data_IF_420475801427
#
_entry.id   IF_420475801427
#
_cell.length_a   1.000
_cell.length_b   1.000
_cell.length_c   1.000
_cell.angle_alpha   90.00
_cell.angle_beta   90.00
_cell.angle_gamma   90.00
#
_symmetry.space_group_name_H-M   'P 1'
#
loop_
_entity.id
_entity.type
_entity.pdbx_description
1 polymer ?
#
# COMPACT_ATOMS: atom_id res chain seq x y z
N UNK A 1 -8.33 -1.40 12.32
CA UNK A 1 -9.44 -1.19 11.13
C UNK A 1 -9.32 0.45 10.53
N UNK A 2 -8.68 1.58 11.37
CA UNK A 2 -9.40 3.04 11.41
C UNK A 2 -8.93 3.24 9.91
N UNK A 3 -8.26 3.36 8.62
CA UNK A 3 -8.36 3.20 7.58
C UNK A 3 -8.99 2.59 6.82
N UNK A 4 -9.66 1.51 7.04
CA UNK A 4 -11.02 1.00 6.54
C UNK A 4 -12.30 1.77 6.92
N UNK A 5 -12.42 1.97 8.20
CA UNK A 5 -13.40 2.79 8.35
C UNK A 5 -13.44 4.01 8.12
N UNK A 6 -12.43 4.65 7.25
CA UNK A 6 -12.27 5.96 6.69
C UNK A 6 -13.20 5.75 5.18
N UNK A 7 -13.26 4.74 5.02
CA UNK A 7 -14.25 4.59 3.40
C UNK A 7 -15.66 5.09 3.45
N UNK A 8 -16.33 5.56 2.38
CA UNK A 8 -17.68 6.31 2.20
C UNK A 8 -18.92 5.12 2.18
N UNK A 9 -18.25 3.93 2.79
CA UNK A 9 -19.38 3.04 3.02
C UNK A 9 -19.53 1.89 1.90
N UNK A 10 -18.75 2.27 0.70
CA UNK A 10 -18.16 1.39 -0.73
C UNK A 10 -17.96 0.20 -0.12
N UNK A 11 -17.82 -1.18 -0.73
CA UNK A 11 -17.16 -1.95 -0.80
C UNK A 11 -16.12 -1.73 -0.92
N UNK A 12 -14.84 -2.04 -0.16
CA UNK A 12 -13.52 -1.97 -0.14
C UNK A 12 -12.81 -3.94 -0.45
N UNK A 13 -12.26 -3.82 -1.22
CA UNK A 13 -10.88 -4.82 -1.66
C UNK A 13 -9.86 -4.04 -1.18
N UNK A 14 -9.22 -4.99 -0.58
CA UNK A 14 -7.49 -4.96 0.13
C UNK A 14 -7.04 -5.88 -0.81
N UNK A 15 -5.96 -5.22 -1.84
CA UNK A 15 -5.15 -6.59 -2.57
C UNK A 15 -3.66 -6.23 -1.51
N UNK A 16 -3.39 -7.61 -1.63
CA UNK A 16 -1.83 -7.77 -0.80
C UNK A 16 -1.29 -8.85 -1.69
N UNK A 17 0.43 -8.82 -2.24
CA UNK A 17 1.28 -9.51 -2.42
C UNK A 17 0.91 -10.93 -1.78
N UNK A 18 1.30 -12.15 -2.61
CA UNK A 18 1.23 -13.76 -1.85
C UNK A 18 2.06 -14.40 -1.12
N UNK A 19 2.84 -13.16 -0.66
CA UNK A 19 4.10 -13.39 -0.06
C UNK A 19 3.61 -14.31 1.56
N UNK A 20 4.40 -15.03 1.85
CA UNK A 20 3.91 -16.27 3.44
C UNK A 20 3.48 -15.30 4.60
N UNK A 21 4.01 -14.65 4.65
CA UNK A 21 3.81 -13.31 5.94
C UNK A 21 3.02 -12.59 5.87
N UNK A 22 1.84 -12.75 4.97
CA UNK A 22 0.51 -12.15 4.69
C UNK A 22 -0.98 -13.47 5.39
N UNK A 23 0.15 -14.12 4.89
CA UNK A 23 -1.24 -15.19 5.29
C UNK A 23 -1.34 -15.62 6.90
N UNK A 24 -0.76 -14.75 7.56
CA UNK A 24 -0.81 -15.00 9.15
C UNK A 24 -2.17 -14.08 9.87
N UNK A 25 -2.86 -13.22 8.88
CA UNK A 25 -4.04 -13.42 8.95
C UNK A 25 -5.47 -13.95 9.38
N UNK A 26 -5.78 -13.97 10.58
CA UNK A 26 -6.69 -14.87 11.40
C UNK A 26 -8.04 -14.90 11.04
N UNK A 27 -9.22 -15.71 10.41
CA UNK A 27 -10.46 -15.99 9.95
C UNK A 27 -11.39 -14.94 10.78
N UNK A 28 -10.81 -14.53 11.75
CA UNK A 28 -12.06 -13.49 12.65
C UNK A 28 -11.64 -12.53 12.38
N UNK A 29 -10.28 -11.94 12.16
CA UNK A 29 -10.43 -10.47 11.64
C UNK A 29 -10.60 -10.57 10.16
N UNK A 30 -10.63 -11.43 8.88
CA UNK A 30 -11.26 -11.46 8.23
C UNK A 30 -12.98 -11.37 8.27
N UNK A 31 -13.42 -12.03 9.32
CA UNK A 31 -14.79 -12.06 8.95
C UNK A 31 -15.24 -10.66 9.74
N UNK A 32 -14.95 -10.20 10.43
CA UNK A 32 -14.79 -8.71 10.99
C UNK A 32 -14.93 -7.74 9.84
N UNK A 33 -13.93 -7.65 8.85
CA UNK A 33 -13.44 -7.20 8.08
C UNK A 33 -14.41 -6.86 6.93
N UNK A 34 -15.35 -8.08 6.59
CA UNK A 34 -16.49 -8.35 5.73
C UNK A 34 -17.59 -8.17 6.29
N UNK A 35 -17.97 -8.33 7.67
CA UNK A 35 -19.37 -7.94 8.14
C UNK A 35 -19.40 -6.72 8.84
N UNK A 36 -18.27 -6.21 8.92
CA UNK A 36 -18.50 -4.59 9.96
C UNK A 36 -17.90 -3.79 9.06
N UNK A 37 -16.97 -3.74 7.73
CA UNK A 37 -16.63 -3.08 7.08
C UNK A 37 -16.92 -2.65 5.85
N UNK A 38 -17.61 -4.31 4.86
CA UNK A 38 -17.45 -4.55 3.59
C UNK A 38 -16.58 -4.47 3.05
N UNK A 39 -15.19 -5.05 4.06
CA UNK A 39 -13.91 -4.81 3.13
C UNK A 39 -13.70 -6.87 2.91
N UNK A 40 -13.21 -6.65 2.02
CA UNK A 40 -12.25 -8.26 1.48
C UNK A 40 -11.30 -8.07 1.32
N UNK A 41 -10.43 -8.98 1.37
CA UNK A 41 -9.31 -9.95 0.86
C UNK A 41 -8.71 -10.51 -0.68
N UNK A 42 -8.23 -10.43 -1.04
CA UNK A 42 -7.76 -10.78 -2.27
C UNK A 42 -6.29 -10.54 -2.54
N UNK A 43 -5.71 -11.78 -2.58
CA UNK A 43 -4.14 -11.94 -3.04
C UNK A 43 -4.02 -12.34 -4.15
N UNK A 44 -2.86 -11.77 -4.61
CA UNK A 44 -2.44 -11.86 -6.07
C UNK A 44 -2.26 -13.06 -6.53
N UNK A 45 -1.77 -13.32 -7.88
CA UNK A 45 -1.09 -14.76 -7.90
C UNK A 45 0.26 -14.63 -7.63
N UNK A 46 1.05 -15.60 -6.89
CA UNK A 46 2.78 -15.87 -7.00
C UNK A 46 3.42 -14.95 -7.45
N UNK A 47 4.31 -14.31 -7.50
CA UNK A 47 5.03 -13.69 -8.21
C UNK A 47 4.85 -12.53 -9.24
N UNK A 48 3.48 -12.07 -9.26
CA UNK A 48 3.02 -11.34 -10.15
C UNK A 48 3.15 -10.00 -9.53
N UNK A 49 4.49 -9.42 -9.61
CA UNK A 49 4.88 -7.73 -9.02
C UNK A 49 3.70 -6.95 -9.74
N UNK A 50 3.73 -7.21 -11.47
CA UNK A 50 3.26 -6.21 -12.30
C UNK A 50 1.76 -5.90 -12.10
N UNK A 51 1.14 -6.70 -11.28
CA UNK A 51 -0.43 -7.14 -10.70
C UNK A 51 -0.82 -5.82 -9.64
N UNK A 52 0.89 -5.71 -8.91
CA UNK A 52 0.54 -4.96 -7.51
C UNK A 52 1.17 -3.65 -8.18
N UNK A 53 0.16 -2.88 -7.80
CA UNK A 53 0.25 -1.33 -8.13
C UNK A 53 1.36 -0.59 -7.35
N UNK A 54 1.30 -0.54 -5.97
CA UNK A 54 1.79 -0.37 -5.57
C UNK A 54 3.79 -0.32 -5.48
N UNK A 55 4.01 -1.32 -6.43
CA UNK A 55 5.04 -1.97 -7.09
C UNK A 55 5.33 -0.59 -8.52
N UNK A 56 4.44 0.03 -9.24
CA UNK A 56 4.80 1.36 -9.53
C UNK A 56 4.78 2.15 -9.25
N UNK A 57 4.09 3.07 -7.81
CA UNK A 57 4.57 3.90 -7.03
C UNK A 57 6.04 3.69 -6.29
N UNK A 58 6.19 2.83 -5.87
CA UNK A 58 7.74 2.54 -5.32
C UNK A 58 9.01 2.72 -6.52
N UNK A 59 8.84 2.38 -7.91
CA UNK A 59 9.46 2.44 -8.75
C UNK A 59 9.26 3.99 -9.10
N UNK A 60 7.86 4.85 -8.68
CA UNK A 60 8.38 6.25 -9.03
C UNK A 60 8.83 7.11 -7.86
N UNK A 61 8.40 6.65 -6.71
CA UNK A 61 9.58 6.95 -5.38
C UNK A 61 10.83 6.88 -5.85
N UNK A 62 11.40 5.99 -6.11
CA UNK A 62 13.13 5.33 -6.00
C UNK A 62 13.60 6.20 -7.14
N UNK A 63 13.20 6.03 -8.18
CA UNK A 63 13.32 6.72 -9.74
C UNK A 63 13.31 8.60 -9.92
N UNK A 64 12.25 8.58 -9.82
CA UNK A 64 11.74 10.07 -10.29
C UNK A 64 11.54 11.28 -8.90
N UNK A 65 11.15 10.66 -7.92
CA UNK A 65 10.97 11.40 -6.84
C UNK A 65 11.76 11.67 -5.78
N UNK A 66 12.28 10.98 -5.66
CA UNK A 66 13.60 11.38 -4.31
C UNK A 66 14.26 11.83 -5.18
N UNK A 67 15.36 12.80 -4.81
CA UNK A 67 16.88 13.04 -4.79
C UNK A 67 17.53 11.94 -5.11
N UNK A 68 18.78 11.98 -5.79
CA UNK A 68 19.96 10.31 -5.62
C UNK A 68 21.18 11.07 -4.84
N UNK A 69 20.35 11.33 -3.50
CA UNK A 69 20.94 11.13 -2.46
C UNK A 69 21.08 10.16 -1.75
N UNK A 70 22.72 9.68 -0.77
CA UNK A 70 22.63 8.88 0.15
C UNK A 70 21.48 8.76 1.40
N UNK A 71 20.99 7.97 1.36
CA UNK A 71 19.88 8.22 2.86
C UNK A 71 20.70 7.38 3.77
N UNK A 72 20.80 7.66 4.79
CA UNK A 72 21.99 7.17 6.20
C UNK A 72 20.38 6.53 7.03
N UNK A 73 20.46 5.78 7.90
CA UNK A 73 19.64 5.25 9.02
C UNK A 73 19.09 6.33 9.78
N UNK A 74 19.96 7.25 9.49
CA UNK A 74 19.16 8.00 11.04
C UNK A 74 18.24 9.17 10.02
N UNK A 75 18.24 9.10 8.80
CA UNK A 75 17.84 10.37 7.97
C UNK A 75 16.62 9.67 6.59
N UNK A 76 16.92 8.10 6.76
CA UNK A 76 15.65 7.34 5.79
C UNK A 76 14.54 7.72 6.48
N UNK A 77 14.08 7.93 7.61
CA UNK A 77 12.88 7.97 7.87
C UNK A 77 12.04 9.40 7.66
N UNK A 78 12.90 10.15 7.88
CA UNK A 78 12.43 11.37 8.10
C UNK A 78 12.44 11.87 6.04
N UNK A 79 13.31 11.82 5.35
CA UNK A 79 13.12 11.70 3.85
C UNK A 79 12.01 10.91 3.55
N UNK A 80 11.72 9.42 3.78
CA UNK A 80 10.54 8.82 3.18
C UNK A 80 9.01 9.33 3.82
N UNK A 81 9.23 9.84 4.70
CA UNK A 81 7.82 10.52 5.38
C UNK A 81 7.61 12.21 4.45
N UNK A 82 8.82 12.92 4.47
CA UNK A 82 8.64 14.17 3.22
C UNK A 82 8.23 13.43 1.61
N UNK A 83 8.95 12.42 1.68
CA UNK A 83 8.46 11.73 0.13
C UNK A 83 6.83 11.75 0.52
N UNK A 84 6.35 10.69 0.94
CA UNK A 84 5.18 10.35 1.06
C UNK A 84 4.19 11.53 0.95
N UNK A 85 4.54 12.51 2.26
CA UNK A 85 3.80 13.57 2.63
C UNK A 85 3.21 14.36 0.94
N UNK A 86 3.85 14.33 0.64
CA UNK A 86 4.13 15.19 -1.21
C UNK A 86 3.13 14.21 -2.47
N UNK A 87 2.92 12.74 -1.80
CA UNK A 87 2.12 11.99 -2.79
C UNK A 87 0.75 12.37 -2.66
N UNK A 88 0.09 12.16 -3.95
CA UNK A 88 -1.39 13.29 -4.12
C UNK A 88 -1.42 14.54 -4.71
N UNK A 89 -0.14 15.63 -3.94
CA UNK A 89 -0.36 17.10 -4.24
C UNK A 89 1.05 17.02 -5.66
N UNK A 90 2.22 16.87 -4.86
CA UNK A 90 3.52 17.16 -6.02
C UNK A 90 3.94 15.66 -6.91
N UNK A 91 3.61 15.11 -5.91
CA UNK A 91 3.47 13.59 -6.83
C UNK A 91 2.17 12.82 -7.51
N UNK A 92 2.29 12.76 -8.41
CA UNK A 92 0.99 11.45 -8.98
C UNK A 92 1.31 10.35 -9.96
N UNK A 93 0.69 9.84 -9.99
CA UNK A 93 0.73 8.72 -10.87
C UNK A 93 -0.58 8.48 -11.49
N UNK A 94 -0.84 8.30 -12.40
CA UNK A 94 -1.83 8.23 -13.15
C UNK A 94 -1.61 6.13 -13.97
N UNK A 95 -3.09 6.00 -13.29
CA UNK A 95 -2.76 4.24 -13.13
C UNK A 95 -4.08 4.02 -15.01
N UNK A 96 -4.61 5.14 -15.16
CA UNK A 96 -5.18 4.84 -16.51
C UNK A 96 -4.41 4.72 -17.44
#
# INVERSE_FOLDING_TARGET
DSLIQQGDGRPTVIVLDNASVHHSIDQHTLDRWFLEHKALLFYLPPYSPELNLIEIVWKHMKYHWRRFVTWTKETIDAELAALLSGYGTKFQINFS
#
